data_IF_932963198045
#
_entry.id   IF_932963198045
#
_cell.length_a   1.000
_cell.length_b   1.000
_cell.length_c   1.000
_cell.angle_alpha   90.00
_cell.angle_beta   90.00
_cell.angle_gamma   90.00
#
_symmetry.space_group_name_H-M   'P 1'
#
loop_
_entity.id
_entity.type
_entity.pdbx_description
1 polymer ?
#
# COMPACT_ATOMS: atom_id res chain seq x y z
N UNK A 1 -14.11 -0.15 -18.52
CA UNK A 1 -14.98 1.35 -18.56
C UNK A 1 -15.20 1.79 -16.66
N UNK A 2 -14.27 2.58 -16.74
CA UNK A 2 -14.82 2.92 -15.00
C UNK A 2 -15.71 3.63 -15.04
N UNK A 3 -16.89 3.43 -14.46
CA UNK A 3 -17.96 5.12 -14.25
C UNK A 3 -17.69 6.42 -13.60
N UNK A 4 -17.73 7.48 -14.49
CA UNK A 4 -17.66 8.39 -14.09
C UNK A 4 -18.48 9.01 -13.19
N UNK A 5 -19.64 8.35 -12.92
CA UNK A 5 -20.89 8.99 -11.86
C UNK A 5 -20.28 8.62 -10.64
N UNK A 6 -20.48 9.93 -9.64
CA UNK A 6 -19.38 10.82 -9.06
C UNK A 6 -21.02 10.19 -7.98
N UNK A 7 -21.02 9.18 -6.56
CA UNK A 7 -21.36 9.03 -5.68
C UNK A 7 -21.71 10.35 -4.61
N UNK A 8 -22.80 10.47 -4.32
CA UNK A 8 -22.78 11.79 -3.24
C UNK A 8 -22.01 10.94 -1.76
N UNK A 9 -21.66 12.02 -1.31
CA UNK A 9 -21.01 11.25 0.37
C UNK A 9 -22.30 10.27 0.66
N UNK A 10 -23.83 10.76 1.24
CA UNK A 10 -24.55 10.68 1.67
C UNK A 10 -24.63 8.98 1.62
N UNK A 11 -25.05 8.77 0.14
CA UNK A 11 -25.40 7.48 -0.98
C UNK A 11 -23.69 6.58 -0.44
N UNK A 12 -22.97 7.10 -0.24
CA UNK A 12 -21.59 6.36 -0.16
C UNK A 12 -21.40 5.88 1.41
N UNK A 13 -21.61 7.00 2.51
CA UNK A 13 -22.08 6.56 3.87
C UNK A 13 -23.33 5.07 4.16
N UNK A 14 -24.39 5.10 3.34
CA UNK A 14 -25.30 4.33 3.26
C UNK A 14 -25.16 3.28 3.17
N UNK A 15 -24.28 3.19 2.01
CA UNK A 15 -23.72 1.95 1.42
C UNK A 15 -22.83 0.88 1.85
N UNK A 16 -21.92 1.96 3.15
CA UNK A 16 -20.97 1.17 3.71
C UNK A 16 -21.43 0.93 4.91
N UNK A 17 -22.13 1.70 5.41
CA UNK A 17 -22.90 0.95 6.95
C UNK A 17 -24.08 -0.39 6.32
N UNK A 18 -24.44 -0.17 5.83
CA UNK A 18 -25.40 -1.67 5.11
C UNK A 18 -24.36 -2.84 4.80
N UNK A 19 -23.45 -2.56 4.54
CA UNK A 19 -22.11 -3.77 4.11
C UNK A 19 -21.45 -4.62 5.61
N UNK A 20 -20.96 -3.13 6.24
CA UNK A 20 -20.98 -3.31 7.81
C UNK A 20 -21.77 -4.21 8.62
N UNK A 21 -23.42 -3.80 8.57
CA UNK A 21 -24.03 -4.32 9.12
C UNK A 21 -24.68 -5.94 8.44
N UNK A 22 -23.77 -6.20 7.78
CA UNK A 22 -23.65 -7.42 6.98
C UNK A 22 -25.02 -7.85 6.21
N UNK A 23 -25.72 -6.59 5.48
CA UNK A 23 -26.61 -6.60 4.38
C UNK A 23 -26.21 -6.76 3.11
N UNK A 24 -26.22 -7.77 2.64
CA UNK A 24 -25.90 -8.12 0.59
C UNK A 24 -25.96 -7.18 -0.02
N UNK A 25 -25.07 -7.00 -0.73
CA UNK A 25 -25.02 -5.54 -1.63
C UNK A 25 -26.07 -5.49 -2.38
N UNK A 26 -26.51 -6.70 -3.02
CA UNK A 26 -27.88 -6.64 -3.84
C UNK A 26 -28.68 -6.13 -2.96
N UNK A 27 -28.83 -6.86 -2.04
CA UNK A 27 -30.59 -7.12 -1.15
C UNK A 27 -30.09 -4.79 -0.72
N UNK A 28 -28.98 -4.28 -0.30
CA UNK A 28 -28.75 -2.90 -0.31
C UNK A 28 -29.25 -1.53 -1.38
N UNK A 29 -28.92 -2.59 -2.58
CA UNK A 29 -29.46 -2.18 -3.85
C UNK A 29 -30.69 -2.01 -3.95
N UNK A 30 -31.18 -2.92 -3.71
CA UNK A 30 -32.62 -3.41 -3.88
C UNK A 30 -33.24 -2.35 -2.60
N UNK A 31 -33.15 -2.29 -1.66
CA UNK A 31 -33.35 -1.78 -0.79
C UNK A 31 -33.70 0.18 -1.21
N UNK A 32 -32.54 0.43 -1.57
CA UNK A 32 -32.39 1.88 -2.26
C UNK A 32 -33.09 1.95 -3.55
N UNK A 33 -33.40 1.29 -4.47
CA UNK A 33 -34.36 1.37 -5.38
C UNK A 33 -35.77 1.77 -5.25
N UNK A 34 -36.29 0.98 -3.95
CA UNK A 34 -37.66 1.09 -3.95
C UNK A 34 -37.77 2.10 -3.18
N UNK A 35 -36.83 2.48 -2.45
CA UNK A 35 -37.07 3.70 -1.51
C UNK A 35 -37.22 5.05 -2.60
N UNK A 36 -36.68 4.83 -3.42
CA UNK A 36 -36.85 6.03 -4.87
C UNK A 36 -37.71 5.50 -5.45
N UNK A 37 -38.54 4.55 -5.58
CA UNK A 37 -39.41 4.55 -6.56
C UNK A 37 -39.25 3.93 -7.56
N UNK A 38 -37.83 3.29 -7.94
CA UNK A 38 -37.61 2.72 -9.26
C UNK A 38 -35.55 3.27 -9.35
N UNK A 39 -35.39 1.87 -10.41
CA UNK A 39 -33.81 2.22 -10.14
C UNK A 39 -33.44 3.09 -11.05
N UNK A 40 -34.38 3.77 -12.18
CA UNK A 40 -33.99 5.05 -13.26
C UNK A 40 -34.37 6.26 -12.18
N UNK A 41 -34.51 6.21 -10.64
CA UNK A 41 -34.28 7.67 -9.99
C UNK A 41 -33.18 7.26 -9.11
N UNK A 42 -32.33 6.37 -9.29
CA UNK A 42 -30.95 6.47 -8.42
C UNK A 42 -30.06 7.09 -9.04
N UNK A 43 -29.13 7.97 -8.90
CA UNK A 43 -27.95 8.41 -9.16
C UNK A 43 -26.57 7.78 -9.27
N UNK A 44 -27.04 6.08 -9.14
CA UNK A 44 -26.11 5.47 -9.41
C UNK A 44 -26.59 3.93 -9.95
N UNK A 45 -26.00 3.08 -10.20
CA UNK A 45 -26.40 2.38 -10.92
C UNK A 45 -25.87 0.73 -9.89
N UNK A 46 -26.22 -0.51 -10.04
CA UNK A 46 -26.04 -2.01 -9.44
C UNK A 46 -24.38 -1.87 -9.55
N UNK A 47 -23.64 -1.85 -10.69
CA UNK A 47 -22.23 -2.05 -10.78
C UNK A 47 -21.56 -0.78 -10.00
N UNK A 48 -21.97 0.69 -10.18
CA UNK A 48 -21.25 1.01 -9.09
C UNK A 48 -21.24 0.91 -7.86
N UNK A 49 -22.30 0.55 -7.47
CA UNK A 49 -22.69 0.56 -5.38
C UNK A 49 -21.19 -1.10 -5.58
N UNK A 50 -21.59 -2.12 -6.60
CA UNK A 50 -20.76 -3.26 -6.24
C UNK A 50 -19.11 -2.49 -6.23
N UNK A 51 -18.54 -1.07 -7.10
CA UNK A 51 -17.36 -0.92 -7.17
C UNK A 51 -16.93 -0.33 -6.12
N UNK A 52 -18.17 0.13 -5.33
CA UNK A 52 -17.72 1.32 -4.00
C UNK A 52 -17.45 0.23 -3.67
N UNK A 53 -18.25 -0.90 -2.99
CA UNK A 53 -17.67 -1.81 -1.74
C UNK A 53 -16.36 -2.64 -2.05
N UNK A 54 -16.19 -2.79 -3.52
CA UNK A 54 -14.75 -3.24 -3.92
C UNK A 54 -13.67 -2.35 -3.46
N UNK A 55 -13.95 -0.71 -3.45
CA UNK A 55 -12.86 -0.13 -3.61
C UNK A 55 -12.63 0.12 -1.54
N UNK A 56 -13.65 -0.03 -1.12
CA UNK A 56 -13.64 -0.19 0.37
C UNK A 56 -13.07 -1.21 1.08
N UNK A 57 -13.44 -2.62 0.65
CA UNK A 57 -12.17 -3.75 0.86
C UNK A 57 -11.17 -3.35 0.60
N UNK A 58 -10.75 -3.10 -0.74
CA UNK A 58 -9.41 -3.05 -1.53
C UNK A 58 -8.45 -1.90 -0.05
N UNK A 59 -9.52 -0.68 0.05
CA UNK A 59 -8.58 -0.27 1.17
C UNK A 59 -7.89 -1.11 2.46
N UNK A 60 -9.40 -1.30 3.07
CA UNK A 60 -9.63 -2.60 4.57
C UNK A 60 -8.10 -3.26 4.36
N UNK A 61 -7.97 -4.26 2.98
CA UNK A 61 -7.34 -4.82 3.19
C UNK A 61 -5.51 -4.30 2.55
N UNK A 62 -5.42 -3.49 2.13
CA UNK A 62 -4.40 -2.66 1.95
C UNK A 62 -3.86 -2.17 3.69
N UNK A 63 -4.84 -1.64 3.94
CA UNK A 63 -4.77 -1.45 5.77
C UNK A 63 -4.02 -2.36 6.67
N UNK A 64 -4.62 -3.70 6.56
CA UNK A 64 -4.45 -4.86 6.49
C UNK A 64 -3.25 -5.58 6.53
N UNK A 65 -2.60 -4.98 5.24
CA UNK A 65 -1.46 -5.25 5.03
C UNK A 65 -0.06 -4.27 5.76
N UNK A 66 -0.68 -3.51 5.65
CA UNK A 66 -0.10 -2.10 6.16
C UNK A 66 0.25 -2.50 7.73
N UNK A 67 -0.67 -2.97 8.61
CA UNK A 67 -0.84 -4.19 9.67
C UNK A 67 0.15 -4.95 10.05
N UNK A 68 -0.17 -5.39 9.03
CA UNK A 68 0.83 -6.88 9.28
C UNK A 68 2.34 -6.70 8.85
N UNK A 69 2.95 -6.29 8.05
CA UNK A 69 3.73 -5.44 7.99
C UNK A 69 4.39 -5.12 9.39
N UNK A 70 3.69 -3.75 10.05
CA UNK A 70 4.19 -3.20 10.77
C UNK A 70 3.99 -4.69 12.28
N UNK A 71 3.51 -5.41 12.03
CA UNK A 71 3.52 -6.50 13.23
C UNK A 71 4.89 -7.38 12.72
N UNK A 72 5.49 -7.50 11.70
CA UNK A 72 6.15 -8.32 11.23
C UNK A 72 7.86 -7.70 11.27
N UNK A 73 7.54 -6.35 11.04
CA UNK A 73 9.37 -5.77 11.33
C UNK A 73 8.99 -5.14 12.82
N UNK A 74 7.89 -5.07 13.58
CA UNK A 74 8.21 -4.65 15.36
C UNK A 74 8.63 -6.10 15.73
N UNK A 75 8.22 -7.34 15.04
CA UNK A 75 9.00 -8.00 15.48
C UNK A 75 10.16 -8.97 15.46
N UNK A 76 10.89 -8.32 14.73
CA UNK A 76 12.19 -8.11 13.49
C UNK A 76 13.09 -7.44 14.89
N UNK A 77 12.69 -6.33 14.81
CA UNK A 77 13.17 -4.71 15.79
C UNK A 77 12.72 -5.84 17.48
N UNK A 78 12.11 -6.32 17.86
CA UNK A 78 12.02 -6.82 19.33
C UNK A 78 13.12 -8.06 19.28
N UNK A 79 13.08 -8.75 18.29
CA UNK A 79 14.24 -9.95 18.12
C UNK A 79 15.58 -9.46 17.80
N UNK A 80 16.04 -8.47 17.25
CA UNK A 80 17.00 -7.69 16.72
C UNK A 80 17.23 -5.79 16.76
N UNK A 81 17.80 -5.59 17.86
CA UNK A 81 17.36 -4.13 17.96
C UNK A 81 17.67 -3.07 17.18
N UNK A 82 18.84 -3.86 16.48
CA UNK A 82 20.19 -3.43 15.45
C UNK A 82 19.52 -3.67 14.03
N UNK A 83 17.94 -4.15 13.87
CA UNK A 83 17.58 -4.15 12.62
C UNK A 83 16.67 -2.56 12.37
N UNK A 84 17.16 -2.41 11.12
CA UNK A 84 15.93 -0.44 11.25
C UNK A 84 15.14 -0.73 9.74
N UNK A 85 14.17 -0.03 9.96
CA UNK A 85 13.23 -0.16 9.24
C UNK A 85 12.26 1.29 9.13
N UNK A 86 11.92 2.14 8.01
CA UNK A 86 11.38 2.87 7.81
C UNK A 86 10.04 2.91 6.79
N UNK A 87 8.72 3.35 7.34
CA UNK A 87 7.65 2.87 6.15
C UNK A 87 6.86 4.32 6.48
N UNK A 88 6.80 4.61 5.18
CA UNK A 88 5.84 5.30 4.79
C UNK A 88 4.19 4.93 4.29
N UNK A 89 3.18 5.78 4.57
CA UNK A 89 1.94 5.47 4.48
C UNK A 89 1.27 6.70 3.69
N UNK A 90 0.52 6.24 2.78
CA UNK A 90 -0.26 7.52 1.90
C UNK A 90 -1.02 8.11 2.70
N UNK A 91 -2.08 9.01 1.96
CA UNK A 91 -3.16 9.90 2.28
C UNK A 91 -4.30 8.47 2.80
N UNK A 92 -4.48 7.50 1.94
CA UNK A 92 -5.44 6.29 2.63
C UNK A 92 -4.67 5.38 3.65
N UNK A 93 -3.85 6.08 3.99
CA UNK A 93 -3.18 4.90 5.05
C UNK A 93 -2.40 3.49 4.88
N UNK A 94 -2.48 3.45 3.30
CA UNK A 94 -1.30 2.39 2.60
C UNK A 94 -0.39 2.11 2.70
N UNK A 95 0.53 1.30 2.63
CA UNK A 95 1.59 1.18 2.72
C UNK A 95 2.37 2.00 0.81
N UNK A 96 2.86 3.05 1.66
CA UNK A 96 3.55 3.58 -0.11
C UNK A 96 4.94 3.22 -0.27
N UNK A 97 5.73 3.46 0.87
CA UNK A 97 7.19 2.78 0.60
C UNK A 97 7.55 2.57 2.11
N UNK A 98 8.60 1.08 1.64
CA UNK A 98 8.90 0.66 2.85
C UNK A 98 10.25 0.13 2.79
N UNK A 99 11.46 0.95 3.90
CA UNK A 99 12.73 0.49 3.87
C UNK A 99 13.23 -0.53 4.76
N UNK A 100 14.00 -1.27 4.85
CA UNK A 100 14.30 -2.32 5.87
C UNK A 100 15.74 -2.55 6.17
N UNK A 101 17.05 -2.97 6.68
CA UNK A 101 18.15 -3.05 6.35
C UNK A 101 18.44 -3.85 8.29
N UNK A 102 18.78 -5.30 7.66
CA UNK A 102 19.14 -6.27 8.71
C UNK A 102 20.99 -5.75 9.53
N UNK A 103 20.66 -5.66 10.99
CA UNK A 103 21.83 -5.49 11.29
C UNK A 103 23.86 -5.64 10.86
N UNK A 104 23.44 -6.89 10.09
CA UNK A 104 24.85 -7.01 9.13
C UNK A 104 25.42 -6.01 8.07
N UNK A 105 23.49 -5.84 7.23
CA UNK A 105 23.86 -4.99 6.24
C UNK A 105 23.79 -3.21 6.97
N UNK A 106 23.60 -3.10 8.12
CA UNK A 106 24.29 -1.93 8.28
C UNK A 106 25.19 -1.66 8.60
N UNK A 107 26.40 -2.86 9.43
CA UNK A 107 27.54 -2.90 9.77
C UNK A 107 28.51 -3.14 7.94
N UNK A 108 28.06 -3.88 7.17
CA UNK A 108 28.64 -3.64 5.84
C UNK A 108 28.44 -2.33 5.59
N UNK A 109 27.58 -1.52 5.54
CA UNK A 109 26.84 -0.44 5.06
C UNK A 109 28.40 0.95 5.64
N UNK A 110 28.14 0.65 6.72
CA UNK A 110 29.54 1.60 7.97
C UNK A 110 30.81 1.32 7.30
N UNK A 111 30.91 -0.01 7.02
CA UNK A 111 32.45 0.05 6.46
C UNK A 111 32.52 0.01 4.46
N UNK A 112 31.57 -0.38 4.09
CA UNK A 112 31.41 -0.04 2.45
C UNK A 112 30.90 0.74 1.75
N UNK A 113 29.92 1.72 2.60
CA UNK A 113 29.16 2.28 2.24
C UNK A 113 29.83 4.28 1.41
N UNK A 114 30.91 4.05 1.09
CA UNK A 114 31.20 5.11 0.32
C UNK A 114 30.98 5.21 -0.66
N UNK A 115 30.41 4.01 -1.61
CA UNK A 115 30.01 4.51 -2.50
C UNK A 115 28.62 3.33 -2.90
N UNK A 116 27.10 3.69 -3.10
CA UNK A 116 26.04 3.42 -2.83
C UNK A 116 25.38 3.63 -4.18
N UNK A 117 24.93 2.64 -4.44
CA UNK A 117 24.38 2.17 -6.02
C UNK A 117 22.44 1.79 -5.35
N UNK A 118 21.55 2.05 -5.92
CA UNK A 118 20.14 2.16 -5.78
C UNK A 118 19.31 1.16 -6.70
N UNK A 119 19.41 0.28 -7.16
CA UNK A 119 18.83 -0.69 -8.53
C UNK A 119 17.41 -1.22 -8.10
N UNK A 120 16.34 -0.91 -9.03
CA UNK A 120 15.04 -1.49 -8.88
C UNK A 120 15.00 -2.35 -9.82
N UNK A 121 15.56 -2.93 -10.86
CA UNK A 121 15.90 -3.76 -11.90
C UNK A 121 15.63 -5.29 -11.31
N UNK A 122 15.51 -5.40 -10.44
CA UNK A 122 15.67 -7.06 -9.46
C UNK A 122 14.34 -7.10 -9.60
N UNK A 123 13.22 -7.29 -9.38
CA UNK A 123 12.04 -7.52 -9.82
C UNK A 123 11.10 -6.66 -9.18
N UNK A 124 9.54 -7.31 -9.85
CA UNK A 124 8.82 -6.69 -8.82
C UNK A 124 7.63 -7.75 -8.52
N UNK A 125 6.79 -7.12 -7.04
CA UNK A 125 6.77 -7.92 -6.33
C UNK A 125 5.11 -8.01 -7.46
N UNK A 126 4.01 -8.93 -7.18
CA UNK A 126 3.04 -9.64 -7.48
C UNK A 126 1.79 -8.61 -7.81
N UNK A 127 1.73 -7.28 -6.81
CA UNK A 127 1.25 -5.95 -7.40
C UNK A 127 2.00 -5.19 -7.84
N UNK A 128 3.11 -5.60 -9.37
CA UNK A 128 3.65 -5.15 -10.06
C UNK A 128 4.45 -3.75 -8.97
N UNK A 129 4.45 -3.73 -8.04
CA UNK A 129 5.36 -2.75 -6.79
C UNK A 129 6.69 -2.67 -7.65
N UNK A 130 7.59 -1.67 -7.63
CA UNK A 130 9.00 -1.77 -7.38
C UNK A 130 10.07 -2.41 -6.05
N UNK A 131 10.52 -3.41 -6.62
CA UNK A 131 12.18 -3.74 -5.28
C UNK A 131 13.03 -3.06 -5.87
N UNK A 132 13.26 -2.28 -5.05
CA UNK A 132 14.49 -1.94 -5.02
C UNK A 132 15.70 -2.43 -3.76
N UNK A 133 16.80 -2.74 -4.21
CA UNK A 133 18.00 -2.65 -3.54
C UNK A 133 19.36 -1.52 -3.35
N UNK A 134 19.68 -1.70 -2.16
CA UNK A 134 20.75 -0.85 -2.01
C UNK A 134 22.50 -1.00 -2.23
N UNK A 135 23.14 -1.03 -2.80
CA UNK A 135 24.38 -2.15 -3.24
C UNK A 135 25.10 -1.07 -3.09
N UNK A 136 26.61 -1.58 -2.96
CA UNK A 136 27.92 -1.20 -3.25
C UNK A 136 28.80 -2.23 -3.33
N UNK A 137 30.01 -1.83 -3.56
CA UNK A 137 31.05 -2.80 -3.38
C UNK A 137 32.33 -3.19 -1.75
N UNK A 138 32.45 -4.17 -1.92
CA UNK A 138 33.26 -4.63 -0.61
C UNK A 138 34.85 -4.29 -1.41
N UNK A 139 36.25 -4.30 -0.03
CA UNK A 139 37.15 -4.22 -0.31
C UNK A 139 37.80 -5.56 -1.41
N UNK A 140 37.08 -6.42 -1.89
CA UNK A 140 37.02 -7.20 -3.05
C UNK A 140 36.68 -7.23 -4.55
N UNK A 141 35.88 -5.94 -4.32
CA UNK A 141 35.18 -5.56 -5.43
C UNK A 141 33.62 -6.25 -5.60
N UNK A 142 33.19 -7.27 -4.63
CA UNK A 142 32.20 -7.85 -5.04
C UNK A 142 31.09 -6.65 -4.51
N UNK A 143 29.68 -7.47 -5.00
CA UNK A 143 28.38 -6.74 -4.94
C UNK A 143 27.95 -7.11 -2.96
N UNK A 144 28.04 -5.87 -2.54
CA UNK A 144 26.85 -6.23 -1.04
C UNK A 144 26.25 -5.48 -1.02
N UNK A 145 24.82 -5.97 -0.58
CA UNK A 145 23.40 -5.77 -0.19
C UNK A 145 23.37 -4.77 1.07
N UNK A 146 23.11 -3.63 1.11
CA UNK A 146 22.97 -2.63 2.07
C UNK A 146 21.61 -2.47 2.97
N UNK A 147 20.61 -2.50 2.17
CA UNK A 147 19.47 -2.81 2.30
C UNK A 147 18.62 -3.21 0.91
N UNK A 148 16.91 -2.93 1.53
CA UNK A 148 15.70 -3.22 0.22
C UNK A 148 14.79 -2.19 0.97
N UNK A 149 14.27 -1.71 -0.48
CA UNK A 149 12.92 -0.88 -0.25
C UNK A 149 11.98 -1.82 -1.48
N UNK A 150 10.30 -1.80 -0.93
CA UNK A 150 9.44 -1.59 -1.52
C UNK A 150 8.69 -0.76 -1.78
N UNK A 151 8.28 -0.30 -3.08
CA UNK A 151 8.06 1.11 -3.30
C UNK A 151 6.87 1.21 -4.33
N UNK A 152 5.62 2.00 -4.26
CA UNK A 152 5.04 2.61 -4.61
C UNK A 152 5.11 3.71 -6.07
N UNK A 153 5.22 3.49 -6.97
CA UNK A 153 5.43 4.14 -7.91
C UNK A 153 4.14 4.88 -8.39
N UNK A 154 3.94 5.90 -7.86
CA UNK A 154 2.99 7.05 -8.25
C UNK A 154 4.02 7.97 -8.68
N UNK A 155 4.43 8.01 -10.05
CA UNK A 155 5.01 8.99 -11.22
C UNK A 155 5.66 10.39 -10.63
N UNK A 156 6.26 10.50 -9.25
CA UNK A 156 6.31 11.53 -8.56
C UNK A 156 7.91 11.26 -7.86
N UNK A 157 8.46 10.79 -8.23
CA UNK A 157 9.65 10.53 -7.21
C UNK A 157 11.30 11.24 -7.56
N UNK A 158 10.84 12.19 -8.01
CA UNK A 158 11.92 13.20 -8.74
C UNK A 158 12.46 14.47 -7.52
N UNK A 159 11.55 14.84 -7.02
CA UNK A 159 11.61 16.02 -6.17
C UNK A 159 11.83 16.15 -4.57
N UNK A 160 11.87 15.08 -3.59
CA UNK A 160 12.29 14.72 -2.31
C UNK A 160 13.88 14.32 -2.18
N UNK A 161 14.15 14.79 -1.56
CA UNK A 161 15.74 13.82 -0.93
C UNK A 161 15.42 13.28 0.65
N UNK A 162 15.59 11.84 0.79
CA UNK A 162 15.46 11.50 2.03
C UNK A 162 16.74 12.24 2.72
N UNK A 163 16.34 12.59 3.65
CA UNK A 163 17.37 13.03 4.98
C UNK A 163 17.33 11.58 5.52
N UNK A 164 18.69 11.20 6.13
CA UNK A 164 18.79 9.89 6.98
C UNK A 164 19.35 10.29 8.24
#
# INVERSE_FOLDING_TARGET
MVSQRKFSEFQAYEIEAADDSGIRPKASYELATRQVGGPLNLSYTCRDHKNLLQSKRQRELAFGQAGSMLKYFGGKVAQNPSFQYALQLDCEENISNIFWADAKKMLDYAHFGDVVTFDTTFDTNKEYRPFGVFLGLNQFRETTVFGAALMLVLHKFIEEPFEI
#
